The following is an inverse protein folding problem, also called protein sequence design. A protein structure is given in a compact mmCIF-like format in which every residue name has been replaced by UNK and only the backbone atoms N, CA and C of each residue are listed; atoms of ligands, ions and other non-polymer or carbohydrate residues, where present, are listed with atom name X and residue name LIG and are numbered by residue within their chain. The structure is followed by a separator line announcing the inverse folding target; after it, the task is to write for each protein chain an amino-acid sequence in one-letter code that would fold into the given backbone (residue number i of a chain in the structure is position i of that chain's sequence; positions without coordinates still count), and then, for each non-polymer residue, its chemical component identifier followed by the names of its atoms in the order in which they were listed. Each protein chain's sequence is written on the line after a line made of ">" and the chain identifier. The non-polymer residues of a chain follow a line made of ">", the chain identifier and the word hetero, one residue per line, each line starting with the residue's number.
data_IF_835672561405
#
_entry.id   IF_835672561405
#
_cell.length_a   1.000
_cell.length_b   1.000
_cell.length_c   1.000
_cell.angle_alpha   90.00
_cell.angle_beta   90.00
_cell.angle_gamma   90.00
#
_symmetry.space_group_name_H-M   'P 1'
#
loop_
_entity.id
_entity.type
_entity.pdbx_description
1 polymer ?
#
# COMPACT_ATOMS: atom_id res chain seq x y z
N UNK A 1 -56.45 -6.79 22.62
CA UNK A 1 -55.36 -7.78 22.69
C UNK A 1 -54.29 -7.53 23.47
N UNK A 2 -53.99 -8.18 24.15
CA UNK A 2 -52.95 -8.08 25.55
C UNK A 2 -51.60 -8.38 24.43
N UNK A 3 -50.52 -7.79 25.54
CA UNK A 3 -48.84 -8.58 25.54
C UNK A 3 -47.89 -7.42 25.91
N UNK A 4 -48.09 -7.40 27.08
CA UNK A 4 -47.44 -7.41 28.03
C UNK A 4 -45.45 -6.91 28.03
N UNK A 5 -45.63 -5.69 29.00
CA UNK A 5 -44.48 -5.48 29.11
C UNK A 5 -43.55 -6.40 30.34
N UNK A 6 -42.45 -6.52 30.01
CA UNK A 6 -41.54 -7.38 30.91
C UNK A 6 -39.91 -6.49 31.07
N UNK A 7 -40.17 -5.66 32.09
CA UNK A 7 -38.79 -5.62 32.76
C UNK A 7 -38.11 -6.86 33.32
N UNK A 8 -37.56 -7.16 33.64
CA UNK A 8 -36.26 -8.00 34.09
C UNK A 8 -34.82 -7.44 34.74
N UNK A 9 -35.01 -6.88 35.94
CA UNK A 9 -34.10 -6.51 36.65
C UNK A 9 -32.99 -8.00 37.30
N UNK A 10 -32.08 -7.91 37.23
CA UNK A 10 -31.16 -9.08 37.83
C UNK A 10 -29.84 -8.63 38.50
N UNK A 11 -30.13 -8.28 39.86
CA UNK A 11 -29.59 -8.18 41.22
C UNK A 11 -27.93 -9.29 41.17
N UNK A 12 -27.34 -8.17 40.83
CA UNK A 12 -25.99 -9.16 41.53
C UNK A 12 -25.15 -8.42 43.00
N UNK A 13 -25.39 -9.32 44.24
CA UNK A 13 -25.11 -9.84 45.35
C UNK A 13 -23.53 -10.48 45.51
N UNK A 14 -22.88 -10.44 45.46
CA UNK A 14 -21.85 -10.96 46.46
C UNK A 14 -20.12 -9.93 46.61
N UNK A 15 -20.79 -9.80 47.79
CA UNK A 15 -19.55 -9.10 48.87
C UNK A 15 -18.55 -10.54 50.15
N UNK A 16 -17.67 -10.24 50.31
CA UNK A 16 -16.66 -10.57 51.07
C UNK A 16 -15.39 -10.98 50.83
N UNK A 17 -14.65 -9.94 50.86
CA UNK A 17 -13.44 -9.69 52.29
C UNK A 17 -12.86 -10.73 52.29
N UNK A 18 -11.34 -10.78 52.30
CA UNK A 18 -10.53 -11.00 53.06
C UNK A 18 -9.12 -10.43 53.00
N UNK A 19 -8.73 -10.58 54.49
CA UNK A 19 -7.52 -9.95 55.10
C UNK A 19 -6.18 -9.96 54.94
N UNK A 20 -5.16 -8.57 54.88
CA UNK A 20 -4.32 -8.42 55.44
C UNK A 20 -3.33 -9.38 56.23
N UNK A 21 -2.12 -9.89 55.56
CA UNK A 21 -1.28 -9.74 56.51
C UNK A 21 0.01 -9.50 55.44
N UNK A 22 1.22 -8.76 55.66
CA UNK A 22 2.01 -8.18 57.02
C UNK A 22 3.09 -8.46 56.24
N UNK A 23 4.65 -7.95 56.73
CA UNK A 23 5.68 -7.71 56.32
C UNK A 23 6.45 -7.97 55.20
N UNK A 24 7.37 -6.65 55.39
CA UNK A 24 8.31 -5.96 55.83
C UNK A 24 9.48 -6.04 55.93
N UNK A 25 10.37 -6.36 54.46
CA UNK A 25 11.70 -6.24 54.54
C UNK A 25 12.77 -5.13 54.00
N UNK A 26 12.80 -4.12 54.78
CA UNK A 26 13.66 -3.19 54.48
C UNK A 26 15.43 -3.83 53.85
N UNK A 27 15.62 -3.66 52.85
CA UNK A 27 17.33 -3.84 52.62
C UNK A 27 18.05 -2.63 53.16
N UNK A 28 18.90 -3.16 53.85
CA UNK A 28 19.84 -1.83 54.63
C UNK A 28 20.74 -1.11 52.88
N UNK A 29 20.47 -0.12 53.28
CA UNK A 29 21.88 0.99 52.76
C UNK A 29 23.00 0.64 53.07
N UNK A 30 24.09 -0.29 52.72
CA UNK A 30 25.34 0.33 53.04
C UNK A 30 26.04 1.04 52.22
N UNK A 31 26.73 2.09 52.02
CA UNK A 31 27.32 3.08 51.46
C UNK A 31 28.93 2.60 51.47
N UNK A 32 29.16 2.58 50.45
CA UNK A 32 30.86 2.39 50.38
C UNK A 32 30.90 4.12 49.54
N UNK A 33 31.38 4.74 50.21
CA UNK A 33 32.68 5.83 49.96
C UNK A 33 33.87 5.53 48.78
N UNK A 34 34.23 5.49 47.65
CA UNK A 34 34.85 5.21 47.06
C UNK A 34 35.50 6.92 46.72
N UNK A 35 36.45 7.02 46.91
CA UNK A 35 37.31 8.38 46.69
C UNK A 35 37.29 8.60 45.18
N UNK A 36 36.84 9.94 44.59
CA UNK A 36 37.23 10.67 43.60
C UNK A 36 38.59 10.95 43.06
N UNK A 37 38.88 9.78 41.92
CA UNK A 37 40.12 10.38 40.97
C UNK A 37 39.94 11.10 39.57
N UNK A 38 40.77 11.42 39.08
CA UNK A 38 40.43 13.10 38.10
C UNK A 38 40.20 11.83 36.94
N UNK A 39 39.28 12.12 36.05
CA UNK A 39 38.73 11.91 34.80
C UNK A 39 39.57 11.08 33.92
N UNK A 40 39.23 9.68 33.52
CA UNK A 40 39.07 9.44 31.46
C UNK A 40 38.00 9.21 31.23
N UNK A 41 37.10 10.23 30.37
CA UNK A 41 36.27 10.16 29.24
C UNK A 41 36.71 9.27 28.56
N UNK A 42 36.57 7.75 29.15
CA UNK A 42 35.83 6.55 27.86
C UNK A 42 35.05 7.10 27.37
N UNK A 43 35.03 7.14 26.28
CA UNK A 43 34.00 6.95 25.01
C UNK A 43 33.27 5.44 25.47
N UNK A 44 31.66 5.58 25.40
CA UNK A 44 31.02 4.30 25.57
C UNK A 44 31.25 3.86 24.73
N UNK A 45 30.82 2.24 24.74
CA UNK A 45 31.23 1.32 23.47
C UNK A 45 29.81 1.39 22.75
N UNK A 46 30.00 1.24 21.08
CA UNK A 46 28.62 1.56 20.42
C UNK A 46 27.56 0.33 20.36
N UNK A 47 26.07 1.09 20.80
CA UNK A 47 25.37 0.41 21.30
C UNK A 47 24.53 -0.90 19.75
N UNK A 48 24.16 -2.07 20.43
CA UNK A 48 24.06 -2.65 19.16
C UNK A 48 23.04 -2.02 18.36
N UNK A 49 22.32 -2.78 16.61
CA UNK A 49 21.42 -1.74 16.40
C UNK A 49 20.08 -2.04 16.54
N UNK A 50 19.63 -2.95 17.47
CA UNK A 50 18.63 -3.23 18.29
C UNK A 50 18.37 -2.31 19.53
N UNK A 51 19.47 -2.12 20.00
CA UNK A 51 19.39 -1.02 21.55
C UNK A 51 19.32 0.86 20.93
N UNK A 52 19.05 0.42 19.38
CA UNK A 52 18.57 2.04 18.75
C UNK A 52 17.15 2.18 18.06
N UNK A 53 15.93 1.34 19.07
CA UNK A 53 14.86 0.93 18.34
C UNK A 53 14.03 2.39 18.72
N UNK A 54 14.75 3.72 19.48
CA UNK A 54 14.01 4.95 19.72
C UNK A 54 15.16 6.04 19.28
N UNK A 55 15.33 5.90 18.19
CA UNK A 55 16.52 7.10 17.60
C UNK A 55 15.75 7.61 16.48
N UNK A 56 16.66 8.38 15.52
CA UNK A 56 15.56 9.59 14.62
C UNK A 56 14.58 10.76 14.50
N UNK A 57 14.51 10.90 13.51
CA UNK A 57 13.59 12.09 13.47
C UNK A 57 12.27 12.07 14.16
N UNK A 58 11.52 10.50 13.83
CA UNK A 58 10.04 10.05 14.46
C UNK A 58 10.24 10.33 16.41
N UNK A 59 11.42 10.52 16.48
CA UNK A 59 11.57 10.00 18.42
C UNK A 59 12.25 11.49 18.63
N UNK A 60 12.41 12.50 17.36
CA UNK A 60 12.73 13.93 18.35
C UNK A 60 14.23 13.80 18.66
N UNK A 61 15.37 12.71 17.64
CA UNK A 61 16.32 13.48 17.63
C UNK A 61 16.40 14.01 16.08
N UNK A 62 16.71 15.74 16.48
CA UNK A 62 17.56 16.23 15.25
C UNK A 62 18.61 15.89 14.53
N UNK A 63 18.73 15.60 13.57
CA UNK A 63 19.77 15.47 12.61
C UNK A 63 20.72 16.12 13.25
N UNK A 64 21.84 15.33 12.64
CA UNK A 64 23.29 16.13 13.05
C UNK A 64 23.66 17.00 11.60
N UNK A 65 23.94 17.95 12.59
CA UNK A 65 24.50 19.44 12.14
C UNK A 65 25.49 19.38 10.59
N UNK A 66 24.14 19.67 9.37
CA UNK A 66 25.44 19.36 7.99
C UNK A 66 26.53 20.64 8.41
N UNK A 67 28.15 19.63 8.88
CA UNK A 67 29.13 20.45 8.51
C UNK A 67 28.89 21.28 7.17
N UNK A 68 28.20 22.59 6.99
CA UNK A 68 28.92 23.48 5.67
C UNK A 68 30.33 23.37 5.23
N UNK A 69 30.44 22.89 3.86
CA UNK A 69 32.19 22.98 3.89
C UNK A 69 32.34 24.23 4.18
N UNK A 70 33.63 24.34 4.34
CA UNK A 70 34.18 25.90 4.62
C UNK A 70 34.02 26.81 3.91
N UNK A 71 33.30 27.83 3.51
CA UNK A 71 33.56 28.45 2.22
C UNK A 71 34.63 29.14 1.83
N UNK A 72 35.39 28.28 0.70
CA UNK A 72 36.63 29.26 0.12
C UNK A 72 36.31 30.30 0.12
N UNK A 73 37.12 31.90 0.44
CA UNK A 73 36.74 32.87 0.49
C UNK A 73 36.35 33.40 -0.97
N UNK A 74 35.66 33.71 -1.79
CA UNK A 74 35.69 34.26 -2.90
C UNK A 74 35.92 35.80 -2.85
N UNK A 75 37.03 36.10 -3.12
CA UNK A 75 37.67 37.46 -3.51
C UNK A 75 36.66 38.25 -4.02
N UNK A 76 36.48 39.62 -3.55
CA UNK A 76 35.28 40.37 -4.41
C UNK A 76 35.11 40.58 -5.74
N UNK A 77 33.88 39.87 -6.02
CA UNK A 77 33.02 40.37 -7.63
C UNK A 77 32.26 41.24 -6.12
N UNK A 78 32.32 42.70 -6.99
CA UNK A 78 30.95 43.61 -6.38
C UNK A 78 29.82 42.99 -6.99
N UNK A 79 28.87 43.15 -5.75
CA UNK A 79 27.60 42.25 -5.60
C UNK A 79 26.95 42.82 -7.23
N UNK A 80 26.53 41.98 -7.86
CA UNK A 80 25.29 42.22 -8.74
C UNK A 80 24.44 42.57 -8.35
N UNK A 81 24.00 44.17 -8.80
CA UNK A 81 23.18 44.76 -7.76
C UNK A 81 21.74 43.84 -7.76
N UNK A 82 20.95 43.77 -7.16
CA UNK A 82 19.79 42.55 -6.22
C UNK A 82 19.11 42.86 -7.61
N UNK A 83 18.83 42.78 -8.38
CA UNK A 83 17.50 42.81 -9.64
C UNK A 83 16.28 42.98 -8.70
N UNK A 84 15.55 43.54 -7.93
CA UNK A 84 14.40 43.45 -7.42
C UNK A 84 13.80 42.62 -7.88
N UNK A 85 13.35 41.62 -7.45
CA UNK A 85 12.28 40.51 -7.97
C UNK A 85 10.91 41.46 -8.58
N UNK A 86 10.56 41.64 -9.51
CA UNK A 86 8.70 42.38 -10.03
C UNK A 86 8.33 41.22 -9.28
N UNK A 87 7.46 42.19 -7.95
CA UNK A 87 5.98 41.83 -7.39
C UNK A 87 5.28 42.10 -7.76
N UNK A 88 4.42 40.65 -8.27
CA UNK A 88 2.93 40.98 -8.91
C UNK A 88 1.80 41.71 -8.08
N UNK A 89 1.49 42.72 -8.89
CA UNK A 89 0.31 43.60 -8.78
C UNK A 89 -1.25 43.21 -9.43
N UNK A 90 -2.30 42.77 -8.62
CA UNK A 90 -3.52 42.27 -8.96
C UNK A 90 -4.24 43.10 -9.78
N UNK A 91 -3.77 44.55 -10.03
CA UNK A 91 -4.31 45.71 -10.82
C UNK A 91 -3.72 45.15 -12.46
N UNK A 92 -2.65 44.16 -12.25
CA UNK A 92 -2.23 44.47 -13.95
C UNK A 92 -3.03 42.97 -14.56
N UNK A 93 -3.71 42.34 -13.67
CA UNK A 93 -4.71 40.97 -14.35
C UNK A 93 -6.02 41.22 -13.77
N UNK A 94 -6.83 40.99 -14.90
CA UNK A 94 -8.16 41.09 -15.24
C UNK A 94 -8.85 39.22 -14.51
N UNK A 95 -9.62 39.57 -14.18
CA UNK A 95 -10.45 37.93 -13.79
C UNK A 95 -10.31 36.61 -15.17
N UNK A 96 -11.04 37.64 -16.22
CA UNK A 96 -10.92 36.39 -17.34
C UNK A 96 -9.59 36.05 -17.49
N UNK A 97 -8.39 37.08 -17.14
CA UNK A 97 -7.27 36.85 -17.96
C UNK A 97 -6.97 35.46 -16.64
N UNK A 98 -6.92 35.55 -15.60
CA UNK A 98 -6.63 34.91 -14.55
C UNK A 98 -7.27 33.35 -14.84
N UNK A 99 -8.79 33.59 -15.25
CA UNK A 99 -9.60 32.51 -15.40
C UNK A 99 -9.08 31.67 -16.51
N UNK A 100 -8.79 32.39 -17.65
CA UNK A 100 -7.97 31.41 -18.88
C UNK A 100 -6.70 31.14 -19.30
N UNK A 101 -5.79 31.88 -18.10
CA UNK A 101 -4.27 31.75 -18.22
C UNK A 101 -4.18 30.19 -17.87
N UNK A 102 -3.09 29.67 -18.63
CA UNK A 102 -2.29 28.32 -18.49
C UNK A 102 -1.95 27.78 -16.86
N UNK A 103 -2.05 26.79 -16.43
CA UNK A 103 -2.12 26.12 -15.57
C UNK A 103 -1.03 26.62 -14.95
N UNK A 104 0.30 25.97 -15.35
CA UNK A 104 1.77 26.37 -15.29
C UNK A 104 2.10 28.04 -14.65
N UNK A 105 1.35 28.64 -15.59
CA UNK A 105 1.78 29.95 -15.70
C UNK A 105 1.05 30.54 -14.14
N UNK A 106 -0.12 30.21 -13.94
CA UNK A 106 -1.24 30.37 -12.83
C UNK A 106 -0.74 30.02 -11.34
N UNK A 107 -0.16 28.55 -11.83
CA UNK A 107 0.81 28.39 -10.71
C UNK A 107 2.05 29.38 -10.04
N UNK A 108 2.68 29.27 -10.84
CA UNK A 108 3.71 30.30 -11.03
C UNK A 108 3.56 31.88 -9.95
N UNK A 109 2.18 32.50 -10.81
CA UNK A 109 1.41 33.40 -10.48
C UNK A 109 1.03 33.06 -8.99
N UNK A 110 0.18 32.33 -8.41
CA UNK A 110 -0.40 32.31 -7.19
C UNK A 110 0.77 31.89 -6.44
N UNK A 111 2.11 31.60 -6.43
CA UNK A 111 3.29 31.14 -5.47
C UNK A 111 4.19 32.29 -5.72
N UNK A 112 3.98 33.63 -6.64
CA UNK A 112 4.46 34.87 -6.30
C UNK A 112 3.80 35.98 -5.55
N UNK A 113 2.29 35.84 -5.49
CA UNK A 113 1.58 36.52 -4.40
C UNK A 113 1.68 35.91 -3.00
N UNK A 114 1.78 34.50 -3.36
CA UNK A 114 1.99 33.96 -1.43
C UNK A 114 3.26 34.30 -1.13
N UNK A 115 4.44 34.46 -1.73
CA UNK A 115 5.73 35.55 -1.32
C UNK A 115 5.90 36.61 -1.35
N UNK A 116 4.98 37.38 -2.13
CA UNK A 116 4.60 38.79 -1.52
C UNK A 116 3.75 38.53 -0.11
N UNK A 117 3.01 37.79 -0.02
CA UNK A 117 1.93 37.94 1.33
C UNK A 117 3.29 37.78 2.61
N UNK A 118 3.65 36.33 2.38
CA UNK A 118 5.12 36.16 3.22
C UNK A 118 5.76 36.48 3.78
N UNK A 119 6.79 37.96 2.90
CA UNK A 119 7.79 38.72 2.70
C UNK A 119 6.87 39.56 3.76
N UNK A 120 5.67 40.28 3.59
CA UNK A 120 5.36 41.50 3.75
C UNK A 120 3.39 41.12 4.02
N UNK A 121 3.21 40.70 5.37
CA UNK A 121 1.86 39.86 6.18
C UNK A 121 0.89 40.99 6.59
N UNK A 122 0.33 42.15 5.38
CA UNK A 122 -0.07 42.93 5.52
C UNK A 122 -1.92 42.41 4.66
N UNK A 123 -2.79 43.27 5.52
CA UNK A 123 -4.31 42.92 5.08
C UNK A 123 -4.49 42.69 3.15
N UNK A 124 -3.56 43.86 2.77
CA UNK A 124 -3.83 44.10 1.20
C UNK A 124 -3.32 42.50 1.03
N UNK A 125 -2.41 42.74 1.18
CA UNK A 125 -1.54 41.67 0.26
C UNK A 125 -2.03 39.98 0.62
N UNK A 126 -2.59 39.77 1.96
CA UNK A 126 -3.60 38.65 2.14
C UNK A 126 -4.96 38.13 1.17
N UNK A 127 -5.53 39.30 1.45
CA UNK A 127 -6.19 39.31 0.43
C UNK A 127 -5.83 39.31 -1.12
N UNK A 128 -5.28 39.86 -1.66
CA UNK A 128 -4.79 39.69 -2.93
C UNK A 128 -4.26 38.50 -3.21
N UNK A 129 -3.49 37.64 -2.06
CA UNK A 129 -3.40 35.93 -2.16
C UNK A 129 -4.42 35.20 -2.08
N UNK A 130 -5.25 35.46 -1.30
CA UNK A 130 -6.95 34.37 -0.71
C UNK A 130 -7.41 35.00 -2.31
N UNK A 131 -7.38 35.77 -2.81
CA UNK A 131 -8.34 36.00 -4.42
C UNK A 131 -7.68 35.18 -5.43
N UNK A 132 -5.85 34.76 -5.44
CA UNK A 132 -5.65 33.52 -5.92
C UNK A 132 -6.15 32.41 -5.65
N UNK A 133 -6.03 32.65 -4.37
CA UNK A 133 -6.24 31.22 -3.84
C UNK A 133 -7.50 30.58 -3.95
N UNK A 134 -8.68 31.33 -4.43
CA UNK A 134 -10.11 31.65 -4.54
C UNK A 134 -10.56 31.16 -6.21
N UNK A 135 -10.00 31.72 -7.12
CA UNK A 135 -9.47 31.67 -7.77
C UNK A 135 -9.21 29.97 -8.55
N UNK A 136 -8.38 29.65 -7.76
CA UNK A 136 -7.65 27.99 -8.07
C UNK A 136 -8.90 27.63 -7.45
N UNK A 137 -9.35 27.82 -6.19
CA UNK A 137 -10.42 26.86 -5.54
C UNK A 137 -11.70 26.71 -6.83
N UNK A 138 -12.03 27.82 -7.05
CA UNK A 138 -13.02 27.79 -8.05
C UNK A 138 -12.95 27.07 -9.80
N UNK A 139 -11.75 27.13 -9.94
CA UNK A 139 -11.21 26.24 -10.85
C UNK A 139 -10.99 24.67 -11.03
N UNK A 140 -10.77 24.18 -9.98
CA UNK A 140 -10.96 23.10 -9.32
C UNK A 140 -12.11 22.54 -8.52
N UNK A 141 -13.62 23.24 -8.87
CA UNK A 141 -14.55 23.25 -8.65
C UNK A 141 -15.03 22.94 -10.21
N UNK A 142 -15.05 23.93 -10.94
CA UNK A 142 -15.58 23.60 -12.62
C UNK A 142 -14.81 22.02 -13.33
N UNK A 143 -13.50 22.35 -12.71
CA UNK A 143 -12.68 20.94 -13.49
C UNK A 143 -13.28 19.69 -12.71
N UNK A 144 -14.09 19.52 -11.39
CA UNK A 144 -14.68 18.60 -11.08
C UNK A 144 -16.13 18.76 -11.19
N UNK A 145 -16.37 19.42 -11.35
CA UNK A 145 -18.10 19.55 -12.30
C UNK A 145 -17.84 18.90 -13.63
N UNK A 146 -17.34 19.72 -14.64
CA UNK A 146 -16.69 18.81 -16.32
C UNK A 146 -16.65 17.32 -15.56
N UNK A 147 -15.68 17.04 -15.07
CA UNK A 147 -14.70 15.51 -14.79
C UNK A 147 -16.47 14.48 -14.34
N UNK A 148 -16.93 15.03 -13.83
CA UNK A 148 -18.71 14.48 -13.08
C UNK A 148 -19.71 14.32 -14.52
N UNK A 149 -19.89 15.48 -15.07
CA UNK A 149 -20.69 15.52 -16.59
C UNK A 149 -19.94 14.27 -17.21
N UNK A 150 -18.78 13.87 -17.60
CA UNK A 150 -18.03 13.76 -18.41
C UNK A 150 -17.99 11.69 -18.58
N UNK A 151 -18.23 11.87 -17.54
CA UNK A 151 -18.11 10.31 -16.77
C UNK A 151 -19.50 9.61 -16.77
N UNK A 152 -20.29 10.83 -16.60
CA UNK A 152 -22.03 10.35 -16.77
C UNK A 152 -22.41 10.45 -17.75
N UNK A 153 -21.53 11.32 -18.74
CA UNK A 153 -22.24 11.19 -20.66
C UNK A 153 -21.51 9.63 -20.90
N UNK A 154 -20.35 9.51 -20.41
CA UNK A 154 -19.40 8.42 -21.76
C UNK A 154 -19.31 7.61 -20.18
N UNK A 155 -19.91 6.83 -20.42
CA UNK A 155 -20.14 5.38 -19.32
C UNK A 155 -18.20 4.43 -19.31
N UNK A 156 -17.72 4.82 -20.56
CA UNK A 156 -16.25 4.16 -20.33
C UNK A 156 -15.36 4.74 -19.48
N UNK A 157 -16.05 5.41 -19.05
CA UNK A 157 -15.00 6.32 -18.13
C UNK A 157 -15.28 5.72 -16.92
N UNK A 158 -16.57 5.30 -16.68
CA UNK A 158 -17.32 5.19 -15.33
C UNK A 158 -16.45 3.57 -14.71
N UNK A 159 -15.85 3.58 -13.49
CA UNK A 159 -15.59 2.43 -12.63
C UNK A 159 -16.39 1.93 -11.77
N UNK A 160 -17.51 2.10 -11.54
CA UNK A 160 -18.53 1.63 -10.79
C UNK A 160 -19.31 0.37 -11.65
N UNK A 161 -18.84 -0.26 -12.39
CA UNK A 161 -19.25 -1.53 -12.92
C UNK A 161 -17.79 -2.43 -12.92
N UNK A 162 -16.75 -2.16 -12.25
CA UNK A 162 -15.46 -2.76 -12.35
C UNK A 162 -14.64 -3.03 -10.78
N UNK A 163 -14.99 -1.08 -10.14
CA UNK A 163 -15.00 -1.11 -9.04
C UNK A 163 -16.04 -0.27 -8.00
N UNK A 164 -17.21 -0.84 -7.95
CA UNK A 164 -18.41 -0.57 -7.24
C UNK A 164 -17.70 0.02 -5.94
N UNK A 165 -17.81 1.40 -5.27
CA UNK A 165 -18.01 2.19 -4.03
C UNK A 165 -18.65 1.33 -2.95
N UNK A 166 -20.29 1.37 -3.33
CA UNK A 166 -21.67 0.96 -2.46
C UNK A 166 -21.26 -0.42 -1.87
N UNK A 167 -21.81 -0.86 -0.90
CA UNK A 167 -21.32 -1.50 -0.30
C UNK A 167 -22.51 -2.78 -0.63
N UNK A 168 -23.67 -2.92 -1.29
CA UNK A 168 -24.30 -4.16 -1.85
C UNK A 168 -23.15 -4.51 -3.25
N UNK A 169 -22.97 -3.52 -4.17
CA UNK A 169 -21.53 -4.02 -5.01
C UNK A 169 -20.74 -3.99 -4.74
N UNK A 170 -19.89 -4.06 -3.98
CA UNK A 170 -18.93 -4.72 -2.70
C UNK A 170 -19.04 -6.09 -2.81
N UNK A 171 -20.58 -6.49 -1.99
CA UNK A 171 -20.30 -7.48 -1.55
C UNK A 171 -20.92 -8.31 -2.78
N UNK A 172 -21.79 -8.05 -4.55
CA UNK A 172 -21.85 -8.83 -5.47
C UNK A 172 -20.09 -8.91 -5.82
N UNK A 173 -19.74 -7.74 -5.66
CA UNK A 173 -17.89 -8.13 -6.47
C UNK A 173 -17.34 -9.48 -5.57
N UNK A 174 -17.35 -9.09 -4.38
CA UNK A 174 -16.44 -10.00 -3.94
C UNK A 174 -16.99 -11.76 -4.14
N UNK A 175 -18.31 -11.57 -3.96
CA UNK A 175 -19.09 -13.04 -4.50
C UNK A 175 -18.58 -13.84 -6.21
N UNK A 176 -18.71 -12.96 -6.86
CA UNK A 176 -18.47 -12.97 -8.09
C UNK A 176 -17.03 -13.53 -8.27
N UNK A 177 -16.21 -12.51 -7.58
CA UNK A 177 -14.54 -13.20 -7.82
C UNK A 177 -14.67 -14.47 -7.06
N UNK A 178 -15.03 -14.95 -6.26
CA UNK A 178 -14.47 -15.57 -5.08
C UNK A 178 -15.50 -17.10 -5.98
N UNK A 179 -16.75 -16.82 -6.55
CA UNK A 179 -17.14 -17.67 -7.49
C UNK A 179 -15.81 -18.40 -8.58
N UNK A 180 -15.56 -17.44 -9.35
CA UNK A 180 -14.81 -17.35 -10.25
C UNK A 180 -13.42 -18.27 -10.08
N UNK A 181 -12.77 -17.32 -9.07
CA UNK A 181 -11.70 -18.45 -8.61
C UNK A 181 -12.26 -20.48 -8.38
N UNK A 182 -12.87 -20.06 -7.35
CA UNK A 182 -13.73 -21.74 -6.77
C UNK A 182 -13.77 -22.52 -8.25
N UNK A 183 -14.77 -21.99 -9.25
CA UNK A 183 -14.97 -22.51 -10.70
C UNK A 183 -13.68 -23.02 -11.62
N UNK A 184 -12.70 -21.90 -11.42
CA UNK A 184 -11.38 -22.20 -12.47
C UNK A 184 -10.72 -23.26 -11.28
N UNK A 185 -10.78 -22.90 -10.46
CA UNK A 185 -9.56 -24.10 -9.74
C UNK A 185 -10.47 -25.03 -9.94
N UNK A 186 -11.71 -25.51 -9.70
CA UNK A 186 -12.31 -26.50 -9.84
C UNK A 186 -12.36 -27.65 -11.22
N UNK A 187 -12.14 -26.31 -12.27
CA UNK A 187 -12.22 -27.11 -13.90
C UNK A 187 -11.26 -27.15 -14.32
N UNK A 188 -9.93 -26.86 -13.81
CA UNK A 188 -8.69 -27.30 -13.81
C UNK A 188 -7.96 -28.08 -13.39
N UNK A 189 -8.46 -28.96 -12.27
CA UNK A 189 -7.88 -30.11 -11.70
C UNK A 189 -7.60 -31.41 -12.97
N UNK A 190 -8.31 -32.02 -13.52
CA UNK A 190 -7.61 -32.74 -14.70
C UNK A 190 -6.12 -32.24 -15.43
N UNK A 191 -6.44 -31.00 -16.25
CA UNK A 191 -4.82 -30.55 -16.42
C UNK A 191 -3.53 -29.93 -15.97
N UNK A 192 -4.15 -29.65 -14.59
CA UNK A 192 -2.76 -29.09 -13.68
C UNK A 192 -2.23 -29.57 -12.46
N UNK A 193 -1.25 -29.52 -11.95
CA UNK A 193 -1.07 -29.80 -10.30
C UNK A 193 0.04 -29.61 -9.81
N UNK A 194 -0.05 -29.79 -8.39
CA UNK A 194 0.78 -29.03 -7.48
C UNK A 194 2.33 -29.87 -7.11
N UNK A 195 3.54 -29.22 -7.81
CA UNK A 195 4.53 -29.65 -7.10
C UNK A 195 4.57 -29.44 -5.64
N UNK A 196 5.15 -30.09 -4.54
CA UNK A 196 5.42 -29.31 -2.89
C UNK A 196 6.72 -29.88 -2.68
N UNK A 197 7.47 -29.07 -2.84
CA UNK A 197 8.99 -29.19 -2.24
C UNK A 197 9.07 -28.93 -1.19
N UNK A 198 9.53 -29.72 -0.27
CA UNK A 198 9.77 -29.90 1.43
C UNK A 198 11.34 -30.52 1.66
N UNK A 199 11.39 -30.43 3.34
CA UNK A 199 12.45 -31.24 3.50
C UNK A 199 12.78 -31.34 4.60
N UNK A 200 13.07 -33.06 5.08
CA UNK A 200 13.55 -33.23 6.57
C UNK A 200 14.11 -32.43 7.04
N UNK A 201 12.89 -32.42 8.48
CA UNK A 201 13.45 -30.95 9.67
C UNK A 201 13.00 -29.88 9.51
N UNK A 202 11.68 -29.47 8.75
CA UNK A 202 11.42 -28.14 8.09
C UNK A 202 9.72 -28.42 8.60
N UNK A 203 9.96 -27.36 10.10
CA UNK A 203 8.86 -26.90 10.63
C UNK A 203 7.93 -25.76 9.95
N UNK A 204 8.08 -25.37 8.90
CA UNK A 204 7.63 -24.32 7.86
C UNK A 204 6.88 -25.45 7.00
N UNK A 205 7.54 -26.19 6.60
CA UNK A 205 6.58 -27.56 5.87
C UNK A 205 5.64 -27.76 6.43
N UNK A 206 5.74 -28.16 7.45
CA UNK A 206 4.48 -29.23 8.41
C UNK A 206 3.28 -28.00 8.41
N UNK A 207 3.61 -26.96 8.55
CA UNK A 207 2.20 -25.96 8.59
C UNK A 207 1.86 -25.50 7.25
N UNK A 208 2.48 -25.84 6.14
CA UNK A 208 1.98 -25.46 4.92
C UNK A 208 1.00 -26.67 4.76
N UNK A 209 1.72 -27.89 4.96
CA UNK A 209 0.89 -29.35 4.68
C UNK A 209 -0.17 -28.97 5.37
N UNK A 210 -0.80 -28.59 6.65
CA UNK A 210 -2.06 -28.46 7.09
C UNK A 210 -2.60 -27.12 6.16
N UNK A 211 -2.53 -26.70 6.13
CA UNK A 211 -2.90 -25.49 5.16
C UNK A 211 -3.27 -26.16 3.74
N UNK A 212 -2.38 -27.44 3.03
CA UNK A 212 -2.82 -27.46 1.74
C UNK A 212 -4.05 -28.85 2.04
N UNK A 213 -3.73 -29.57 3.36
CA UNK A 213 -5.11 -30.64 3.39
C UNK A 213 -6.26 -29.71 3.37
N UNK A 214 -6.48 -28.42 3.90
CA UNK A 214 -7.91 -27.91 3.93
C UNK A 214 -8.51 -26.93 1.88
N UNK A 215 -6.97 -27.61 1.43
CA UNK A 215 -7.11 -26.71 0.19
C UNK A 215 -7.23 -28.32 -0.72
N UNK A 216 -6.96 -29.23 -0.68
CA UNK A 216 -7.56 -30.73 -0.97
C UNK A 216 -8.80 -31.22 -0.89
N UNK A 217 -8.83 -30.71 0.41
CA UNK A 217 -10.32 -31.27 1.02
C UNK A 217 -11.60 -30.36 0.35
N UNK A 218 -11.07 -29.13 -0.45
CA UNK A 218 -12.51 -28.25 -0.97
C UNK A 218 -12.20 -28.65 -2.73
N UNK A 219 -10.66 -29.19 -3.30
CA UNK A 219 -10.72 -29.13 -4.36
C UNK A 219 -10.54 -30.68 -5.08
N UNK A 220 -10.13 -30.80 -4.49
CA UNK A 220 -9.19 -32.68 -4.40
C UNK A 220 -8.43 -32.05 -5.38
N UNK A 221 -7.20 -31.37 -5.37
CA UNK A 221 -6.28 -31.10 -6.20
C UNK A 221 -5.52 -32.19 -6.35
N UNK A 222 -4.39 -32.32 -7.37
CA UNK A 222 -3.47 -33.24 -7.57
C UNK A 222 -2.10 -32.30 -6.78
N UNK A 223 -1.91 -32.92 -5.56
CA UNK A 223 -0.60 -32.43 -5.41
C UNK A 223 0.30 -33.53 -4.78
N UNK A 224 1.60 -33.30 -5.40
CA UNK A 224 3.20 -34.37 -5.20
C UNK A 224 3.87 -33.28 -4.62
N UNK A 225 4.07 -34.35 -2.84
CA UNK A 225 5.28 -33.94 -2.36
C UNK A 225 6.61 -34.37 -2.66
N UNK A 226 7.43 -33.78 -2.70
CA UNK A 226 8.73 -33.84 -3.11
C UNK A 226 9.84 -33.55 -1.69
N UNK A 227 10.89 -34.74 -1.19
CA UNK A 227 11.84 -34.02 -0.65
C UNK A 227 13.39 -33.86 -1.16
N UNK A 228 13.45 -32.20 -1.34
CA UNK A 228 14.59 -31.93 -2.26
C UNK A 228 16.09 -32.55 -1.85
N UNK A 229 16.54 -33.21 -0.61
CA UNK A 229 17.53 -33.87 -0.39
C UNK A 229 17.40 -35.32 -0.88
N UNK A 230 15.97 -35.88 -1.03
CA UNK A 230 15.89 -37.42 -1.59
C UNK A 230 15.80 -37.22 -2.90
N UNK A 231 15.53 -36.03 -3.65
CA UNK A 231 15.50 -35.85 -4.92
C UNK A 231 16.45 -34.96 -5.32
N UNK A 232 17.82 -34.15 -5.43
CA UNK A 232 18.41 -33.13 -5.70
C UNK A 232 18.07 -33.16 -7.16
N UNK A 233 18.14 -33.74 -8.17
CA UNK A 233 17.99 -33.71 -9.53
C UNK A 233 16.54 -33.29 -9.82
N UNK A 234 15.67 -32.82 -9.43
CA UNK A 234 14.28 -32.40 -9.39
C UNK A 234 14.56 -31.19 -8.75
N UNK A 235 14.74 -31.37 -7.66
CA UNK A 235 15.35 -29.90 -6.85
C UNK A 235 16.37 -28.73 -7.82
N UNK A 236 17.24 -29.49 -8.87
CA UNK A 236 18.04 -28.22 -9.43
C UNK A 236 17.64 -28.09 -10.77
N UNK A 237 16.29 -29.13 -11.13
CA UNK A 237 15.45 -28.81 -12.53
C UNK A 237 14.91 -27.59 -12.26
N UNK A 238 14.06 -27.34 -11.10
CA UNK A 238 13.46 -26.21 -10.97
C UNK A 238 13.93 -25.59 -10.35
N UNK A 239 15.48 -25.44 -9.60
CA UNK A 239 15.99 -24.65 -9.33
C UNK A 239 15.52 -24.13 -8.03
N UNK A 240 15.02 -24.86 -7.36
CA UNK A 240 14.13 -25.19 -5.96
C UNK A 240 15.79 -24.59 -4.95
N UNK A 241 15.81 -23.41 -3.85
CA UNK A 241 16.46 -23.73 -2.93
C UNK A 241 15.74 -23.45 -1.73
N UNK A 242 14.87 -23.22 -1.70
CA UNK A 242 13.85 -23.04 0.00
C UNK A 242 12.68 -23.64 -0.10
N UNK A 243 12.30 -23.95 1.04
CA UNK A 243 11.38 -24.71 1.34
C UNK A 243 10.48 -24.59 2.88
N UNK A 244 9.15 -24.63 2.42
CA UNK A 244 8.54 -25.17 1.69
C UNK A 244 8.34 -24.27 0.03
N UNK A 245 7.99 -25.42 -1.06
CA UNK A 245 7.98 -24.57 -2.23
C UNK A 245 6.75 -25.08 -2.86
N UNK A 246 6.11 -24.01 -3.12
CA UNK A 246 4.95 -24.75 -4.10
C UNK A 246 5.02 -24.22 -5.60
N UNK A 247 4.87 -25.43 -6.97
CA UNK A 247 4.66 -24.72 -8.29
C UNK A 247 3.45 -24.94 -8.88
N UNK A 248 2.81 -24.86 -9.56
CA UNK A 248 1.84 -24.60 -10.61
C UNK A 248 2.86 -25.37 -11.79
N UNK A 249 1.97 -26.93 -12.29
CA UNK A 249 2.86 -27.27 -13.57
C UNK A 249 1.58 -27.89 -14.10
N UNK A 250 1.41 -27.86 -16.06
CA UNK A 250 0.52 -28.23 -16.61
C UNK A 250 0.49 -29.27 -17.78
N UNK A 251 -0.44 -30.43 -17.50
CA UNK A 251 -0.01 -30.71 -18.66
C UNK A 251 0.73 -30.82 -19.84
N UNK A 252 1.68 -31.70 -20.20
CA UNK A 252 1.99 -31.46 -21.49
C UNK A 252 3.09 -30.20 -21.80
N UNK A 253 3.00 -29.13 -20.52
CA UNK A 253 3.72 -28.11 -20.72
C UNK A 253 4.80 -28.14 -19.85
N UNK A 254 5.98 -28.09 -20.58
CA UNK A 254 7.44 -27.74 -19.98
C UNK A 254 7.33 -26.16 -18.92
N UNK A 255 6.46 -25.37 -19.05
CA UNK A 255 6.42 -24.09 -17.95
C UNK A 255 5.96 -24.38 -16.96
N UNK A 256 6.29 -23.91 -15.99
CA UNK A 256 5.76 -23.82 -14.74
C UNK A 256 5.96 -22.42 -13.71
N UNK A 257 4.77 -22.24 -12.59
CA UNK A 257 4.79 -21.18 -11.80
C UNK A 257 4.82 -21.00 -10.58
N UNK A 258 5.97 -19.94 -9.62
CA UNK A 258 6.12 -20.42 -8.79
C UNK A 258 4.15 -19.93 -7.87
N UNK A 259 3.60 -20.95 -7.16
CA UNK A 259 2.68 -20.16 -6.31
C UNK A 259 2.96 -19.54 -4.80
N UNK A 260 4.23 -20.74 -4.48
CA UNK A 260 4.79 -19.83 -3.08
C UNK A 260 6.23 -20.78 -2.66
N UNK A 261 6.86 -19.35 -2.10
CA UNK A 261 8.29 -19.79 -1.24
C UNK A 261 8.25 -19.49 -0.42
N UNK A 262 8.06 -20.59 0.64
CA UNK A 262 7.76 -20.05 1.86
C UNK A 262 5.92 -20.64 2.29
N UNK A 263 5.90 -20.08 3.53
CA UNK A 263 4.58 -20.68 3.52
C UNK A 263 3.52 -19.49 3.36
N UNK A 264 2.42 -20.16 2.46
CA UNK A 264 1.58 -19.21 1.88
C UNK A 264 0.28 -19.39 2.86
N UNK A 265 -0.80 -18.72 2.78
CA UNK A 265 -2.55 -18.74 3.50
C UNK A 265 -3.06 -19.53 2.12
N UNK A 266 -4.40 -20.10 2.44
CA UNK A 266 -5.48 -20.50 1.42
C UNK A 266 -5.75 -19.76 0.33
N UNK A 267 -6.08 -18.45 0.57
CA UNK A 267 -6.15 -17.44 0.12
C UNK A 267 -5.36 -17.23 -1.24
N UNK A 268 -3.95 -16.96 -0.17
CA UNK A 268 -3.11 -16.85 -1.32
C UNK A 268 -2.44 -18.06 -2.30
N UNK A 269 -2.76 -19.27 -2.38
CA UNK A 269 -2.65 -19.99 -3.13
C UNK A 269 -3.96 -20.56 -3.80
N UNK A 270 -5.23 -20.13 -3.77
CA UNK A 270 -6.20 -20.05 -4.33
C UNK A 270 -5.90 -18.76 -5.44
N UNK A 271 -5.89 -17.88 -4.89
CA UNK A 271 -5.57 -16.48 -5.73
C UNK A 271 -4.72 -16.36 -7.18
N UNK A 272 -3.43 -16.95 -6.41
CA UNK A 272 -2.42 -17.06 -7.37
C UNK A 272 -2.50 -18.26 -8.36
N UNK A 273 -3.03 -19.34 -7.87
CA UNK A 273 -3.24 -20.87 -8.90
C UNK A 273 -4.24 -20.53 -9.77
N UNK A 274 -6.00 -19.56 -9.43
CA UNK A 274 -6.73 -19.03 -10.04
C UNK A 274 -5.86 -18.31 -11.54
N UNK A 275 -4.53 -17.40 -11.17
CA UNK A 275 -4.01 -16.22 -12.04
C UNK A 275 -2.78 -16.98 -12.58
N UNK A 276 -2.79 -18.26 -12.31
CA UNK A 276 -1.34 -19.02 -12.97
C UNK A 276 -1.91 -20.08 -13.87
N UNK A 277 -3.01 -20.58 -13.75
CA UNK A 277 -4.21 -21.52 -14.46
C UNK A 277 -4.21 -20.81 -16.06
N UNK A 278 -5.29 -19.82 -15.34
CA UNK A 278 -5.94 -18.61 -17.02
C UNK A 278 -4.48 -18.07 -17.70
N UNK A 279 -3.52 -17.67 -16.96
CA UNK A 279 -1.68 -17.86 -17.88
C UNK A 279 -1.31 -19.08 -18.33
N UNK A 280 -1.60 -19.91 -17.86
CA UNK A 280 -0.94 -21.16 -18.69
C UNK A 280 -1.77 -21.80 -19.41
N UNK A 281 -3.10 -21.94 -19.77
CA UNK A 281 -4.03 -21.64 -20.48
C UNK A 281 -4.30 -20.41 -21.55
N UNK A 282 -3.06 -19.83 -21.81
CA UNK A 282 -3.59 -18.61 -22.74
C UNK A 282 -4.22 -18.07 -22.71
N UNK A 283 -5.45 -18.09 -21.78
CA UNK A 283 -6.71 -17.13 -21.52
C UNK A 283 -6.34 -15.56 -21.24
N UNK A 284 -5.42 -15.32 -20.32
CA UNK A 284 -4.86 -14.39 -20.41
C UNK A 284 -3.40 -14.39 -20.56
N UNK A 285 -3.12 -12.33 -20.66
CA UNK A 285 -1.64 -12.26 -21.12
C UNK A 285 -1.28 -12.12 -19.47
N UNK A 286 -0.04 -11.86 -18.99
CA UNK A 286 0.72 -10.80 -18.24
C UNK A 286 0.42 -9.71 -17.61
N UNK A 287 -0.44 -8.58 -18.79
CA UNK A 287 -1.07 -7.44 -18.27
C UNK A 287 -2.07 -7.75 -17.53
N UNK A 288 -3.32 -8.60 -18.23
CA UNK A 288 -4.13 -9.00 -17.52
C UNK A 288 -4.24 -10.11 -16.31
N UNK A 289 -3.07 -10.29 -15.08
CA UNK A 289 -2.75 -11.02 -14.62
C UNK A 289 -3.72 -11.06 -13.74
N UNK A 290 -3.82 -9.46 -13.21
CA UNK A 290 -4.74 -9.46 -11.76
C UNK A 290 -6.30 -9.31 -11.90
N UNK A 291 -6.37 -9.32 -13.97
CA UNK A 291 -8.16 -8.87 -14.00
C UNK A 291 -8.87 -10.16 -14.19
N UNK A 292 -10.20 -10.04 -13.51
CA UNK A 292 -11.17 -10.82 -13.83
C UNK A 292 -11.88 -10.76 -14.80
N UNK A 293 -12.98 -12.09 -15.19
CA UNK A 293 -13.81 -11.81 -16.65
C UNK A 293 -15.04 -11.08 -16.50
N UNK A 294 -15.44 -10.66 -15.15
CA UNK A 294 -16.44 -9.19 -15.02
C UNK A 294 -15.73 -8.37 -15.34
N UNK A 295 -14.46 -7.89 -15.32
CA UNK A 295 -13.42 -6.94 -15.69
C UNK A 295 -12.92 -6.24 -17.30
N UNK A 296 -13.05 -7.53 -18.05
CA UNK A 296 -12.19 -7.62 -19.32
C UNK A 296 -13.38 -6.97 -20.69
N UNK A 297 -12.66 -6.13 -21.14
CA UNK A 297 -13.45 -5.62 -22.53
C UNK A 297 -13.93 -3.89 -21.50
N UNK A 298 -14.08 -3.87 -20.11
CA UNK A 298 -14.43 -2.96 -19.31
C UNK A 298 -13.52 -1.93 -18.68
N UNK A 299 -13.29 -0.78 -18.15
CA UNK A 299 -12.78 0.17 -17.14
C UNK A 299 -11.76 -0.55 -16.73
N UNK A 300 -11.44 -1.48 -16.05
CA UNK A 300 -10.73 -1.79 -15.36
C UNK A 300 -9.85 -2.83 -16.27
N UNK A 301 -9.50 -3.51 -17.20
CA UNK A 301 -8.85 -4.17 -17.48
C UNK A 301 -7.96 -2.99 -18.99
N UNK A 302 -6.93 -3.28 -18.24
CA UNK A 302 -5.79 -2.68 -18.86
C UNK A 302 -5.65 -2.62 -20.77
N UNK A 303 -6.24 -3.40 -21.53
CA UNK A 303 -6.24 -3.61 -23.28
C UNK A 303 -7.24 -3.17 -23.67
N UNK A 304 -8.86 -2.21 -22.41
CA UNK A 304 -9.83 -2.22 -23.25
C UNK A 304 -9.83 -0.90 -23.59
N UNK A 305 -9.03 0.06 -23.10
CA UNK A 305 -8.72 1.79 -23.70
C UNK A 305 -8.13 1.89 -25.08
N UNK A 306 -7.08 0.65 -25.51
CA UNK A 306 -6.59 0.22 -26.69
C UNK A 306 -7.40 0.46 -28.28
N UNK A 307 -8.81 -0.53 -27.44
CA UNK A 307 -9.51 -1.00 -28.09
C UNK A 307 -10.69 -0.20 -28.86
N UNK A 308 -11.41 0.83 -28.02
CA UNK A 308 -11.99 1.55 -28.24
C UNK A 308 -11.90 2.73 -28.90
N UNK A 309 -10.54 3.42 -28.28
CA UNK A 309 -9.93 4.89 -29.26
C UNK A 309 -9.69 4.31 -30.62
N UNK A 310 -9.35 2.83 -30.83
CA UNK A 310 -9.00 2.64 -32.23
C UNK A 310 -10.84 2.64 -32.92
N UNK A 311 -12.03 2.15 -32.42
CA UNK A 311 -12.92 2.45 -32.66
C UNK A 311 -13.68 3.75 -32.76
N UNK A 312 -13.80 4.70 -32.25
CA UNK A 312 -14.32 6.39 -31.93
C UNK A 312 -12.91 6.40 -32.85
N UNK A 313 -11.91 6.48 -33.18
CA UNK A 313 -11.27 7.07 -34.37
C UNK A 313 -11.59 6.81 -35.63
N UNK A 314 -12.29 5.61 -35.86
CA UNK A 314 -12.37 4.85 -37.16
C UNK A 314 -14.11 5.54 -37.58
N UNK A 315 -15.00 5.75 -36.32
CA UNK A 315 -16.13 6.70 -36.56
C UNK A 315 -16.25 7.47 -36.61
N UNK A 316 -15.32 8.98 -36.97
CA UNK A 316 -14.86 10.29 -37.42
C UNK A 316 -14.06 10.10 -38.40
N UNK A 317 -14.13 9.11 -39.36
CA UNK A 317 -14.22 9.55 -40.90
C UNK A 317 -15.02 8.72 -41.13
#
# INVERSE_FOLDING_TARGET
>A
MKILSQKQSLSSKKASDFILIGLGLTLVICGNAFAAGPGMEGKEPPKKYYDRAKEGWFWYEDPPAKVEPEEVKKESATPPAKQARPVPKMENYTMDDLWNMHPDDFQALLMDFQKKAVQYPTEHNMVEYYTMQDIARRKSAAFANVAGYVTQKYTSFDMNSTAPTVTPGRIAKTQMQNEEIQTTIASAQGDHALLFFTQQGCSFCDKQKNILKFFNDKYDWPIKEMDIRANPDIAARFNITTTPTLLLIGKGKSDYIPVSVGVASLDTIEQKLYRGVRLMDGKITPQEYATFDYQMGGGGDPKATLQNNLNQSRQKK
#
